data_IF_984310427982
#
_entry.id   IF_984310427982
#
_cell.length_a   1.000
_cell.length_b   1.000
_cell.length_c   1.000
_cell.angle_alpha   90.00
_cell.angle_beta   90.00
_cell.angle_gamma   90.00
#
_symmetry.space_group_name_H-M   'P 1'
#
loop_
_entity.id
_entity.type
_entity.pdbx_description
1 polymer ?
#
# COMPACT_ATOMS: atom_id res chain seq x y z
N UNK A 1 -1.19 1.41 -17.72
CA UNK A 1 -1.07 1.21 -16.01
C UNK A 1 -1.94 0.37 -15.51
N UNK A 2 -1.18 -0.13 -14.21
CA UNK A 2 -2.40 -1.52 -13.53
C UNK A 2 -3.21 -0.29 -12.63
N UNK A 3 -3.91 -0.97 -12.43
CA UNK A 3 -5.32 -0.40 -11.31
C UNK A 3 -4.90 -1.17 -9.91
N UNK A 4 -4.80 -0.44 -9.22
CA UNK A 4 -4.71 -0.58 -7.66
C UNK A 4 -6.18 -0.83 -6.76
N UNK A 5 -6.12 -1.66 -6.10
CA UNK A 5 -7.24 -1.36 -5.52
C UNK A 5 -7.01 -2.29 -4.13
N UNK A 6 -7.41 -1.65 -2.74
CA UNK A 6 -7.06 -1.48 -1.63
C UNK A 6 -8.17 -2.54 -0.52
N UNK A 7 -7.85 -3.04 0.07
CA UNK A 7 -8.76 -4.08 0.72
C UNK A 7 -7.28 -4.37 2.56
N UNK A 8 -8.39 -4.92 3.47
CA UNK A 8 -7.52 -4.69 4.90
C UNK A 8 -7.73 -5.78 5.02
N UNK A 9 -6.27 -7.12 5.27
CA UNK A 9 -6.11 -8.23 5.94
C UNK A 9 -7.10 -8.70 6.77
N UNK A 10 -7.15 -10.05 7.14
CA UNK A 10 -8.37 -10.22 8.36
C UNK A 10 -7.37 -10.49 9.67
N UNK A 11 -6.46 -10.44 9.70
CA UNK A 11 -6.09 -10.25 10.77
C UNK A 11 -5.34 -9.49 10.88
N UNK A 12 -5.64 -9.15 12.43
CA UNK A 12 -5.20 -7.91 13.37
C UNK A 12 -4.13 -7.98 13.60
N UNK A 13 -3.10 -7.14 13.57
CA UNK A 13 -1.95 -7.43 15.05
C UNK A 13 -2.29 -6.61 16.34
N UNK A 14 -1.33 -6.33 17.27
CA UNK A 14 -1.54 -6.44 18.77
C UNK A 14 -2.51 -4.72 19.01
N UNK A 15 -2.37 -4.26 17.69
CA UNK A 15 -2.81 -2.66 18.12
C UNK A 15 -4.21 -2.77 17.52
N UNK A 16 -4.65 -4.07 17.23
CA UNK A 16 -5.67 -4.12 16.46
C UNK A 16 -6.49 -3.53 15.03
N UNK A 17 -5.02 -3.14 14.51
CA UNK A 17 -5.06 -2.88 13.03
C UNK A 17 -4.59 -4.41 12.14
N UNK A 18 -5.22 -4.08 11.15
CA UNK A 18 -5.20 -4.06 9.68
C UNK A 18 -4.03 -3.99 8.74
N UNK A 19 -3.36 -4.88 8.35
CA UNK A 19 -2.37 -4.39 6.96
C UNK A 19 -3.20 -3.98 6.10
N UNK A 20 -3.35 -3.11 4.95
CA UNK A 20 -3.68 -2.49 4.06
C UNK A 20 -2.72 -3.63 2.69
N UNK A 21 -3.97 -4.29 2.22
CA UNK A 21 -3.23 -5.19 1.23
C UNK A 21 -3.92 -4.24 -0.11
N UNK A 22 -2.87 -4.45 -1.10
CA UNK A 22 -2.83 -3.93 -2.63
C UNK A 22 -2.98 -4.87 -3.76
N UNK A 23 -3.89 -4.82 -4.55
CA UNK A 23 -3.67 -5.76 -5.24
C UNK A 23 -3.90 -4.84 -6.78
N UNK A 24 -2.44 -5.23 -7.32
CA UNK A 24 -2.52 -4.72 -8.69
C UNK A 24 -2.93 -5.26 -10.22
N UNK A 25 -4.37 -4.66 -10.65
CA UNK A 25 -4.91 -5.31 -11.70
C UNK A 25 -4.29 -5.41 -13.08
N UNK A 26 -3.01 -5.99 -13.08
CA UNK A 26 -2.49 -5.67 -14.50
C UNK A 26 -2.48 -6.40 -15.80
N UNK A 27 -3.16 -7.06 -15.47
CA UNK A 27 -4.57 -7.43 -16.73
C UNK A 27 -5.76 -8.55 -16.31
N UNK A 28 -6.15 -8.91 -17.21
CA UNK A 28 -7.93 -9.36 -16.21
C UNK A 28 -7.50 -11.12 -15.56
N UNK A 29 -6.10 -11.70 -16.31
CA UNK A 29 -6.05 -12.87 -15.45
C UNK A 29 -4.89 -12.52 -14.24
N UNK A 30 -3.95 -11.97 -14.59
CA UNK A 30 -2.63 -11.37 -13.59
C UNK A 30 -2.83 -10.19 -12.48
N UNK A 31 -3.08 -9.95 -11.57
CA UNK A 31 -3.46 -9.45 -10.25
C UNK A 31 -2.98 -9.59 -9.21
N UNK A 32 -1.68 -9.46 -9.25
CA UNK A 32 -1.04 -10.20 -7.74
C UNK A 32 -1.23 -9.08 -6.50
N UNK A 33 -1.47 -9.42 -5.56
CA UNK A 33 -1.76 -9.23 -4.00
C UNK A 33 -0.13 -8.64 -3.05
N UNK A 34 -0.08 -7.77 -2.93
CA UNK A 34 0.94 -7.64 -1.95
C UNK A 34 0.44 -6.49 -0.85
N UNK A 35 1.34 -7.29 0.85
CA UNK A 35 0.78 -6.84 1.73
C UNK A 35 1.92 -5.69 2.05
N UNK A 36 0.93 -4.66 2.35
CA UNK A 36 1.65 -3.22 2.45
C UNK A 36 2.25 -2.85 3.49
N UNK A 37 3.38 -2.39 4.25
CA UNK A 37 3.47 -2.08 5.66
C UNK A 37 2.83 -0.91 6.38
N UNK A 38 1.53 -0.51 5.69
CA UNK A 38 0.91 0.75 6.13
C UNK A 38 -0.44 -0.60 6.87
N UNK A 39 -0.67 -0.51 8.18
CA UNK A 39 -1.68 -0.67 9.28
C UNK A 39 -2.54 0.57 9.64
N UNK A 40 -4.10 -0.11 9.64
CA UNK A 40 -4.69 1.01 10.03
C UNK A 40 -5.89 0.05 10.75
N UNK A 41 -7.02 1.10 11.69
CA UNK A 41 -7.94 0.09 12.17
C UNK A 41 -9.21 0.58 11.50
N UNK A 42 -9.73 -1.17 11.27
CA UNK A 42 -11.24 -1.24 10.17
C UNK A 42 -12.26 0.17 10.17
N UNK A 43 -12.46 0.71 11.16
CA UNK A 43 -13.12 2.27 11.29
C UNK A 43 -12.41 3.30 10.34
N UNK A 44 -11.40 2.92 10.45
CA UNK A 44 -10.31 4.16 9.77
C UNK A 44 -9.93 3.66 8.16
N UNK A 45 -10.90 2.61 7.81
CA UNK A 45 -10.51 2.48 6.35
C UNK A 45 -12.01 2.39 5.87
N UNK A 46 -12.65 3.29 5.01
CA UNK A 46 -14.18 3.11 4.37
C UNK A 46 -13.66 3.45 2.68
N UNK A 47 -14.78 2.64 2.10
CA UNK A 47 -14.46 2.51 0.36
C UNK A 47 -13.67 2.62 0.01
N UNK A 48 -12.99 1.40 0.48
CA UNK A 48 -11.35 1.18 -0.01
C UNK A 48 -10.43 2.77 -0.15
N UNK A 49 -10.53 3.39 0.65
CA UNK A 49 -9.22 3.95 1.31
C UNK A 49 -9.29 4.35 2.19
N UNK A 50 -8.37 5.48 2.99
CA UNK A 50 -8.13 5.88 4.77
C UNK A 50 -9.05 6.73 4.94
N UNK A 51 -9.95 6.73 5.42
CA UNK A 51 -10.62 7.98 5.91
C UNK A 51 -10.00 8.77 6.84
N UNK A 52 -9.82 10.20 6.57
CA UNK A 52 -9.58 11.25 7.14
C UNK A 52 -10.41 11.91 7.84
N UNK A 53 -10.98 12.10 8.75
CA UNK A 53 -11.97 13.19 9.81
C UNK A 53 -11.82 14.56 9.20
N UNK A 54 -12.62 15.33 8.45
CA UNK A 54 -12.43 16.99 7.88
C UNK A 54 -12.58 17.62 9.56
N UNK A 55 -13.05 17.53 10.42
CA UNK A 55 -13.27 18.02 11.57
C UNK A 55 -12.77 17.88 12.60
N UNK A 56 -12.44 18.20 13.50
CA UNK A 56 -12.19 18.09 14.91
C UNK A 56 -12.72 17.58 16.33
N UNK A 57 -13.17 17.24 16.12
CA UNK A 57 -13.37 15.89 17.76
C UNK A 57 -12.19 15.37 18.02
N UNK A 58 -11.32 15.28 16.51
CA UNK A 58 -9.95 14.09 16.28
C UNK A 58 -9.44 14.70 17.03
N UNK A 59 -7.34 15.00 17.71
CA UNK A 59 -6.77 15.63 18.28
C UNK A 59 -6.46 15.85 16.89
N UNK A 60 -5.11 16.55 16.78
CA UNK A 60 -4.60 17.21 15.40
C UNK A 60 -3.51 15.90 15.51
N UNK A 61 -2.67 15.10 16.06
CA UNK A 61 -1.87 14.64 16.10
C UNK A 61 -2.07 13.10 15.87
N UNK A 62 -3.50 12.36 15.92
CA UNK A 62 -4.30 11.73 15.39
C UNK A 62 -4.45 12.03 13.70
N UNK A 63 -4.90 12.83 13.29
CA UNK A 63 -5.29 13.01 12.33
C UNK A 63 -4.08 13.12 11.03
N UNK A 64 -3.12 13.68 11.95
CA UNK A 64 -2.01 13.78 10.99
C UNK A 64 -1.20 12.63 10.72
N UNK A 65 -1.74 12.05 11.76
CA UNK A 65 -1.58 9.91 11.93
C UNK A 65 -1.73 9.18 10.82
N UNK A 66 -3.56 9.73 10.25
CA UNK A 66 -3.87 9.34 9.28
C UNK A 66 -3.58 9.60 8.12
N UNK A 67 -3.19 11.09 7.65
CA UNK A 67 -2.66 11.45 6.36
C UNK A 67 -1.37 10.86 6.09
N UNK A 68 -0.40 10.47 7.34
CA UNK A 68 0.89 10.21 6.83
C UNK A 68 0.63 8.59 6.67
N UNK A 69 -0.41 7.74 6.97
CA UNK A 69 -1.02 6.53 6.90
C UNK A 69 -0.93 6.59 5.49
N UNK A 70 -2.19 7.26 4.87
CA UNK A 70 -2.59 7.64 3.65
C UNK A 70 -1.47 8.17 2.38
N UNK A 71 -0.42 8.63 2.67
CA UNK A 71 0.64 8.98 2.15
C UNK A 71 1.71 7.95 1.72
N UNK A 72 1.44 7.24 2.98
CA UNK A 72 2.71 5.91 3.02
C UNK A 72 2.01 4.79 1.68
N UNK A 73 0.25 4.53 1.68
CA UNK A 73 0.12 3.69 0.74
C UNK A 73 0.02 4.20 -0.26
N UNK A 74 0.18 5.68 -0.73
CA UNK A 74 0.11 6.21 -1.92
C UNK A 74 1.31 6.07 -2.66
N UNK A 75 2.33 6.15 -1.62
CA UNK A 75 3.54 5.60 -2.02
C UNK A 75 4.01 4.25 -2.28
N UNK A 76 3.62 3.80 -1.43
CA UNK A 76 3.75 2.37 -2.17
C UNK A 76 3.24 1.96 -3.31
N UNK A 77 1.73 2.38 -3.75
CA UNK A 77 1.27 2.16 -5.12
C UNK A 77 2.03 2.68 -5.58
N UNK A 78 2.66 3.83 -5.77
CA UNK A 78 3.32 4.05 -6.95
C UNK A 78 4.38 3.94 -7.16
N UNK A 79 5.62 3.28 -6.02
CA UNK A 79 6.66 2.41 -5.98
C UNK A 79 6.38 1.13 -7.04
N UNK A 80 5.05 -0.10 -6.82
CA UNK A 80 4.55 -0.68 -7.42
C UNK A 80 4.31 -0.67 -8.64
N UNK A 81 3.35 0.65 -9.21
CA UNK A 81 3.40 0.63 -10.58
C UNK A 81 4.88 1.06 -11.11
N UNK A 82 5.66 1.93 -10.94
CA UNK A 82 7.02 1.90 -11.42
C UNK A 82 7.76 0.71 -11.51
N UNK A 83 7.58 -0.66 -10.68
CA UNK A 83 8.04 -1.68 -11.16
C UNK A 83 7.35 -2.19 -12.11
N UNK A 84 6.27 -2.12 -12.25
CA UNK A 84 5.45 -2.99 -13.10
C UNK A 84 5.30 -1.68 -14.61
N UNK A 85 5.79 -0.92 -14.74
CA UNK A 85 5.84 -0.68 -15.88
C UNK A 85 7.39 -0.46 -16.43
N UNK A 86 8.31 -0.87 -15.44
CA UNK A 86 9.77 -1.04 -16.49
C UNK A 86 10.07 -3.20 -16.43
N UNK A 87 9.34 -3.70 -15.90
CA UNK A 87 9.74 -4.92 -15.96
C UNK A 87 8.94 -5.32 -17.19
N UNK A 88 9.44 -6.69 -17.94
CA UNK A 88 9.29 -7.03 -18.85
C UNK A 88 7.71 -8.23 -18.72
N UNK A 89 6.61 -8.16 -19.63
CA UNK A 89 5.69 -9.23 -19.34
C UNK A 89 5.49 -10.29 -18.77
N UNK A 90 6.75 -10.62 -18.86
CA UNK A 90 7.11 -12.46 -18.38
C UNK A 90 7.49 -12.38 -17.12
N UNK A 91 7.96 -10.87 -16.60
CA UNK A 91 8.51 -10.81 -15.11
C UNK A 91 7.21 -9.98 -14.77
N UNK A 92 6.18 -9.78 -14.69
CA UNK A 92 5.05 -9.23 -14.12
C UNK A 92 4.30 -10.20 -12.92
N UNK A 93 5.44 -11.18 -12.51
CA UNK A 93 5.08 -12.13 -11.41
C UNK A 93 4.98 -11.36 -9.95
N UNK A 94 4.06 -11.74 -8.96
CA UNK A 94 3.69 -11.43 -7.53
C UNK A 94 5.62 -11.36 -7.11
N UNK A 95 5.87 -12.49 -7.52
CA UNK A 95 7.62 -13.12 -6.56
C UNK A 95 8.08 -11.98 -7.29
N UNK A 96 8.55 -11.62 -8.69
CA UNK A 96 9.45 -10.69 -9.44
C UNK A 96 9.25 -9.28 -9.10
N UNK A 97 8.19 -8.82 -9.00
CA UNK A 97 7.48 -7.57 -8.41
C UNK A 97 8.24 -7.71 -6.77
N UNK A 98 7.66 -8.29 -6.13
CA UNK A 98 8.63 -8.34 -4.63
C UNK A 98 9.66 -8.10 -4.49
N UNK A 99 10.65 -8.97 -5.30
CA UNK A 99 12.14 -9.01 -5.38
C UNK A 99 12.46 -7.84 -5.78
N UNK A 100 11.81 -6.51 -6.74
CA UNK A 100 12.58 -5.73 -7.18
C UNK A 100 12.51 -4.79 -6.55
N UNK A 101 10.86 -4.82 -6.04
CA UNK A 101 10.63 -3.88 -4.85
C UNK A 101 11.57 -3.59 -3.76
N UNK A 102 11.77 -4.90 -2.77
CA UNK A 102 12.79 -5.27 -2.11
C UNK A 102 14.04 -4.64 -2.26
N UNK A 103 14.76 -5.09 -3.39
CA UNK A 103 16.10 -4.49 -3.68
C UNK A 103 15.71 -2.91 -3.64
N UNK A 104 14.74 -2.33 -3.73
CA UNK A 104 14.62 -0.82 -4.30
C UNK A 104 14.68 0.19 -3.04
N UNK A 105 13.91 -1.17 -1.99
CA UNK A 105 13.88 -0.73 -0.51
C UNK A 105 15.43 -0.72 0.00
N UNK A 106 16.05 -1.76 -0.08
CA UNK A 106 17.10 -1.62 0.22
C UNK A 106 18.24 -1.03 -0.05
N UNK A 107 18.19 -0.20 -1.12
CA UNK A 107 19.06 0.47 -1.69
C UNK A 107 18.68 1.97 -1.59
N UNK A 108 17.72 1.91 -0.40
CA UNK A 108 17.51 3.48 -0.45
C UNK A 108 18.15 4.70 -0.53
N UNK A 109 18.09 5.92 -1.54
CA UNK A 109 18.75 6.50 -1.91
C UNK A 109 19.35 7.62 -0.62
N UNK A 110 18.17 7.56 0.15
CA UNK A 110 18.19 8.34 1.25
C UNK A 110 19.50 8.38 2.27
N UNK A 111 20.08 7.27 2.37
CA UNK A 111 21.68 6.36 2.97
C UNK A 111 22.73 7.35 1.81
N UNK A 112 22.24 7.98 1.02
CA UNK A 112 23.73 8.58 -0.01
C UNK A 112 23.98 9.70 1.00
#
# INVERSE_FOLDING_TARGET
MAKATLSLAKKENKQGEHHILVRMDITRTNRPQFKSPVTVKEEEFVDGEIFIPKRGKLNATYRESLMKKKTDIEAFVASLNAIIMSLPEEALTRKDILEVYEMVKTVNPSEI
#
